data_IF_620017791154
#
_entry.id   IF_620017791154
#
_cell.length_a   1.000
_cell.length_b   1.000
_cell.length_c   1.000
_cell.angle_alpha   90.00
_cell.angle_beta   90.00
_cell.angle_gamma   90.00
#
_symmetry.space_group_name_H-M   'P 1'
#
loop_
_entity.id
_entity.type
_entity.pdbx_description
1 polymer ?
2 non-polymer ?
3 non-polymer ?
4 non-polymer ?
5 non-polymer ?
6 non-polymer ?
7 non-polymer ?
8 water ?
#
# COMPACT_ATOMS: atom_id res chain seq x y z
N UNK A 2 -7.69 14.80 22.87
CA UNK A 2 -7.03 14.31 24.14
C UNK A 2 -7.78 13.07 24.66
N UNK A 3 -8.71 13.25 25.60
CA UNK A 3 -9.62 12.20 26.12
C UNK A 3 -10.55 11.71 25.01
N UNK A 4 -10.95 12.62 24.11
CA UNK A 4 -11.90 12.32 23.01
C UNK A 4 -11.22 11.41 21.98
N UNK A 5 -9.96 11.70 21.63
CA UNK A 5 -9.18 10.87 20.68
C UNK A 5 -9.02 9.44 21.22
N UNK A 6 -8.77 9.26 22.51
CA UNK A 6 -8.64 7.92 23.14
C UNK A 6 -9.91 7.12 22.94
N UNK A 7 -11.08 7.74 23.18
CA UNK A 7 -12.39 7.09 22.98
C UNK A 7 -12.58 6.73 21.51
N UNK A 8 -12.10 7.55 20.57
CA UNK A 8 -12.19 7.17 19.13
C UNK A 8 -11.33 5.94 18.91
N UNK A 9 -10.10 5.93 19.44
CA UNK A 9 -9.19 4.79 19.18
C UNK A 9 -9.81 3.51 19.75
N UNK A 10 -10.52 3.62 20.87
CA UNK A 10 -11.23 2.47 21.48
C UNK A 10 -12.21 1.87 20.48
N UNK A 11 -13.04 2.69 19.85
CA UNK A 11 -14.09 2.27 18.88
C UNK A 11 -13.46 1.65 17.62
N UNK A 12 -12.25 2.07 17.24
CA UNK A 12 -11.56 1.62 16.01
C UNK A 12 -10.87 0.26 16.20
N UNK A 13 -10.75 -0.23 17.44
CA UNK A 13 -10.06 -1.50 17.78
C UNK A 13 -10.77 -2.64 17.04
N UNK A 14 -10.01 -3.64 16.57
CA UNK A 14 -10.59 -4.78 15.82
C UNK A 14 -11.07 -5.79 16.88
N UNK A 15 -12.25 -6.34 16.67
CA UNK A 15 -12.82 -7.41 17.53
C UNK A 15 -11.99 -8.70 17.38
N UNK A 16 -11.64 -9.33 18.49
CA UNK A 16 -10.85 -10.60 18.52
C UNK A 16 -11.64 -11.67 17.78
N UNK A 17 -12.96 -11.70 17.96
CA UNK A 17 -13.85 -12.71 17.31
C UNK A 17 -13.86 -12.49 15.80
N UNK A 18 -13.98 -11.25 15.34
CA UNK A 18 -13.93 -10.92 13.89
C UNK A 18 -12.56 -11.33 13.32
N UNK A 19 -11.47 -11.02 14.03
CA UNK A 19 -10.08 -11.41 13.59
C UNK A 19 -10.02 -12.93 13.42
N UNK A 20 -10.48 -13.68 14.43
CA UNK A 20 -10.40 -15.15 14.44
C UNK A 20 -11.08 -15.71 13.19
N UNK A 21 -12.31 -15.27 12.91
CA UNK A 21 -13.09 -15.83 11.79
C UNK A 21 -12.46 -15.36 10.47
N UNK A 22 -12.10 -14.09 10.35
CA UNK A 22 -11.62 -13.53 9.06
C UNK A 22 -10.26 -14.15 8.70
N UNK A 23 -9.34 -14.25 9.65
CA UNK A 23 -7.97 -14.77 9.42
C UNK A 23 -8.06 -16.21 8.89
N UNK A 24 -8.90 -17.04 9.50
CA UNK A 24 -9.13 -18.42 9.02
C UNK A 24 -9.67 -18.46 7.60
N UNK A 25 -10.72 -17.71 7.29
CA UNK A 25 -11.35 -17.68 5.95
C UNK A 25 -10.30 -17.25 4.92
N UNK A 26 -9.59 -16.15 5.18
CA UNK A 26 -8.59 -15.60 4.21
C UNK A 26 -7.50 -16.63 3.94
N UNK A 27 -6.94 -17.25 4.98
CA UNK A 27 -5.77 -18.15 4.82
C UNK A 27 -6.18 -19.32 3.92
N UNK A 28 -7.39 -19.86 4.11
CA UNK A 28 -7.93 -21.00 3.36
C UNK A 28 -8.00 -20.68 1.87
N UNK A 29 -8.60 -19.54 1.54
CA UNK A 29 -8.71 -19.05 0.13
C UNK A 29 -7.30 -18.83 -0.45
N UNK A 30 -6.47 -18.04 0.22
CA UNK A 30 -5.15 -17.61 -0.30
C UNK A 30 -4.24 -18.83 -0.51
N UNK A 31 -4.22 -19.76 0.45
CA UNK A 31 -3.35 -20.97 0.39
C UNK A 31 -3.73 -21.83 -0.81
N UNK A 32 -5.03 -21.95 -1.05
CA UNK A 32 -5.60 -22.71 -2.18
C UNK A 32 -5.12 -22.11 -3.50
N UNK A 33 -5.22 -20.79 -3.67
CA UNK A 33 -4.92 -20.15 -4.97
C UNK A 33 -3.43 -20.27 -5.27
N UNK A 34 -2.62 -20.09 -4.24
CA UNK A 34 -1.15 -20.15 -4.32
C UNK A 34 -0.75 -21.54 -4.84
N UNK A 35 -1.38 -22.58 -4.29
CA UNK A 35 -1.22 -24.00 -4.74
C UNK A 35 -1.60 -24.13 -6.24
N UNK A 36 -2.77 -23.64 -6.64
CA UNK A 36 -3.24 -23.76 -8.05
C UNK A 36 -2.28 -23.03 -8.98
N UNK A 37 -1.76 -21.87 -8.57
CA UNK A 37 -0.90 -21.04 -9.45
C UNK A 37 0.45 -21.73 -9.68
N UNK A 38 1.02 -22.37 -8.67
CA UNK A 38 2.31 -23.11 -8.82
C UNK A 38 2.21 -24.15 -9.95
N UNK A 39 1.02 -24.68 -10.23
CA UNK A 39 0.74 -25.71 -11.28
C UNK A 39 0.84 -25.14 -12.70
N UNK A 40 0.84 -23.81 -12.88
CA UNK A 40 1.04 -23.19 -14.23
C UNK A 40 2.52 -22.90 -14.43
N UNK A 41 2.97 -23.08 -15.67
CA UNK A 41 4.40 -23.10 -16.09
C UNK A 41 5.07 -21.77 -15.72
N UNK A 42 4.36 -20.67 -15.92
CA UNK A 42 4.88 -19.29 -15.73
C UNK A 42 5.06 -18.97 -14.24
N UNK A 43 4.19 -19.50 -13.36
CA UNK A 43 4.00 -19.06 -11.94
C UNK A 43 4.56 -20.10 -10.97
N UNK A 44 5.60 -20.85 -11.36
CA UNK A 44 6.18 -21.96 -10.55
C UNK A 44 6.77 -21.40 -9.25
N UNK A 45 7.52 -20.29 -9.33
CA UNK A 45 8.27 -19.70 -8.21
C UNK A 45 7.41 -18.84 -7.28
N UNK A 46 6.13 -18.65 -7.57
CA UNK A 46 5.21 -17.71 -6.87
C UNK A 46 5.25 -17.97 -5.35
N UNK A 47 5.41 -16.90 -4.56
CA UNK A 47 5.41 -16.90 -3.08
C UNK A 47 4.50 -15.80 -2.51
N UNK A 48 4.09 -15.96 -1.25
CA UNK A 48 3.14 -15.08 -0.54
C UNK A 48 3.92 -14.02 0.26
N UNK A 49 3.54 -12.75 0.12
CA UNK A 49 3.93 -11.67 1.07
C UNK A 49 2.65 -11.07 1.61
N UNK A 50 2.47 -11.05 2.93
CA UNK A 50 1.30 -10.39 3.55
C UNK A 50 1.65 -8.93 3.80
N UNK A 51 0.80 -8.01 3.34
CA UNK A 51 1.09 -6.56 3.24
C UNK A 51 -0.16 -5.73 3.58
N UNK A 52 0.00 -4.41 3.58
CA UNK A 52 -1.08 -3.45 3.90
C UNK A 52 -1.48 -3.49 5.36
N UNK A 53 -2.61 -2.86 5.64
CA UNK A 53 -2.93 -2.33 6.98
C UNK A 53 -3.21 -3.48 7.95
N UNK A 54 -3.77 -4.58 7.50
CA UNK A 54 -4.07 -5.67 8.46
C UNK A 54 -2.75 -6.21 9.03
N UNK A 55 -1.77 -6.46 8.18
CA UNK A 55 -0.46 -7.05 8.59
C UNK A 55 0.48 -6.01 9.20
N UNK A 56 0.15 -4.73 9.02
CA UNK A 56 0.83 -3.60 9.70
C UNK A 56 0.16 -3.24 11.03
N UNK A 57 -0.93 -3.91 11.39
CA UNK A 57 -1.69 -3.67 12.63
C UNK A 57 -2.20 -2.23 12.64
N UNK A 58 -2.53 -1.62 11.49
CA UNK A 58 -3.19 -0.28 11.48
C UNK A 58 -4.56 -0.35 10.77
N UNK A 59 -5.05 -1.53 10.41
CA UNK A 59 -6.46 -1.69 9.96
C UNK A 59 -7.39 -1.15 11.04
N UNK A 60 -8.46 -0.46 10.66
CA UNK A 60 -9.41 0.14 11.63
C UNK A 60 -10.81 -0.40 11.39
N UNK A 61 -11.60 -0.46 12.46
CA UNK A 61 -13.06 -0.71 12.52
C UNK A 61 -13.37 -2.20 12.46
N UNK A 62 -12.94 -2.87 11.39
CA UNK A 62 -13.25 -4.28 11.12
C UNK A 62 -12.15 -4.85 10.26
N UNK A 63 -11.81 -6.15 10.46
CA UNK A 63 -10.84 -6.83 9.63
C UNK A 63 -11.50 -7.36 8.35
N UNK A 64 -11.90 -6.45 7.45
CA UNK A 64 -12.76 -6.75 6.28
C UNK A 64 -12.00 -6.46 4.98
N UNK A 65 -10.70 -6.24 5.01
CA UNK A 65 -9.90 -5.96 3.79
C UNK A 65 -8.45 -6.32 4.05
N UNK A 66 -7.97 -7.34 3.33
CA UNK A 66 -6.63 -7.95 3.44
C UNK A 66 -5.91 -7.73 2.11
N UNK A 67 -4.61 -7.51 2.17
CA UNK A 67 -3.73 -7.32 1.00
C UNK A 67 -2.65 -8.41 1.01
N UNK A 68 -2.41 -9.00 -0.16
CA UNK A 68 -1.29 -9.98 -0.32
C UNK A 68 -0.63 -9.78 -1.69
N UNK A 69 0.68 -9.97 -1.73
CA UNK A 69 1.47 -10.02 -2.99
C UNK A 69 1.78 -11.48 -3.30
N UNK A 70 1.49 -11.88 -4.53
CA UNK A 70 1.96 -13.14 -5.13
C UNK A 70 3.20 -12.77 -5.91
N UNK A 71 4.35 -12.92 -5.28
CA UNK A 71 5.63 -12.44 -5.84
C UNK A 71 6.30 -13.59 -6.58
N UNK A 72 7.18 -13.23 -7.51
CA UNK A 72 7.78 -14.14 -8.52
C UNK A 72 9.17 -13.60 -8.84
N UNK A 73 10.25 -14.29 -8.49
CA UNK A 73 11.59 -13.77 -8.82
C UNK A 73 11.73 -13.74 -10.35
N UNK A 74 12.28 -12.67 -10.90
CA UNK A 74 12.59 -12.57 -12.34
C UNK A 74 14.07 -12.23 -12.46
N UNK A 75 14.96 -13.25 -12.55
CA UNK A 75 16.40 -13.03 -12.72
C UNK A 75 16.73 -12.26 -14.01
N UNK A 76 17.89 -11.60 -14.06
CA UNK A 76 18.49 -11.00 -15.28
C UNK A 76 17.50 -9.96 -15.85
N UNK A 77 16.88 -9.18 -14.97
CA UNK A 77 15.91 -8.13 -15.37
C UNK A 77 16.70 -6.91 -15.88
N UNK A 78 16.08 -6.14 -16.76
CA UNK A 78 16.62 -4.89 -17.34
C UNK A 78 15.44 -3.92 -17.42
N UNK A 79 15.43 -2.87 -16.60
CA UNK A 79 14.31 -1.91 -16.51
C UNK A 79 14.60 -0.72 -17.41
N UNK A 80 13.55 -0.17 -18.00
CA UNK A 80 13.63 1.08 -18.78
C UNK A 80 12.49 1.95 -18.23
N UNK A 81 12.83 3.11 -17.69
CA UNK A 81 11.83 4.09 -17.18
C UNK A 81 10.95 4.52 -18.36
N UNK A 82 9.63 4.50 -18.18
CA UNK A 82 8.66 5.08 -19.13
C UNK A 82 8.57 6.59 -18.89
N UNK A 83 8.98 7.40 -19.88
CA UNK A 83 8.60 8.83 -20.05
C UNK A 83 8.86 9.66 -18.77
N UNK A 84 10.00 9.45 -18.11
CA UNK A 84 10.43 10.24 -16.92
C UNK A 84 9.37 10.21 -15.81
N UNK A 85 8.61 9.12 -15.68
CA UNK A 85 7.55 9.08 -14.64
C UNK A 85 8.10 8.60 -13.28
N UNK A 86 9.35 8.12 -13.23
CA UNK A 86 10.13 7.83 -12.00
C UNK A 86 9.64 6.54 -11.32
N UNK A 87 8.38 6.15 -11.50
CA UNK A 87 7.74 4.97 -10.86
C UNK A 87 7.36 3.89 -11.87
N UNK A 88 7.19 4.21 -13.15
CA UNK A 88 6.69 3.25 -14.18
C UNK A 88 7.84 2.88 -15.11
N UNK A 89 7.91 1.59 -15.41
CA UNK A 89 9.03 0.94 -16.15
C UNK A 89 8.49 -0.10 -17.12
N UNK A 90 9.24 -0.28 -18.23
CA UNK A 90 9.22 -1.49 -19.08
C UNK A 90 10.20 -2.50 -18.51
N UNK A 91 9.79 -3.75 -18.50
CA UNK A 91 10.65 -4.89 -18.10
C UNK A 91 11.14 -5.60 -19.37
N UNK A 92 12.46 -5.65 -19.55
CA UNK A 92 13.20 -6.46 -20.55
C UNK A 92 14.16 -7.40 -19.84
N UNK A 93 14.75 -8.33 -20.58
CA UNK A 93 15.71 -9.35 -20.07
C UNK A 93 17.08 -9.14 -20.73
N UNK A 94 18.13 -9.45 -19.96
CA UNK A 94 19.53 -9.55 -20.46
C UNK A 94 19.71 -10.88 -21.18
N UNK A 95 20.79 -11.04 -21.94
CA UNK A 95 21.25 -12.35 -22.48
C UNK A 95 20.97 -13.42 -21.42
N UNK A 96 20.34 -14.51 -21.80
CA UNK A 96 20.18 -15.69 -20.91
C UNK A 96 20.19 -16.94 -21.79
N UNK A 97 21.25 -17.78 -21.74
CA UNK A 97 21.25 -19.05 -22.44
C UNK A 97 19.97 -19.84 -22.11
N UNK A 98 19.64 -19.97 -20.81
CA UNK A 98 18.47 -20.72 -20.29
C UNK A 98 17.15 -20.10 -20.80
N UNK A 99 16.17 -20.94 -21.13
CA UNK A 99 14.83 -20.52 -21.59
C UNK A 99 14.18 -19.65 -20.50
N UNK A 100 13.50 -18.58 -20.91
CA UNK A 100 12.78 -17.66 -19.99
C UNK A 100 11.41 -18.25 -19.70
N UNK A 101 11.09 -18.61 -18.44
CA UNK A 101 9.77 -19.15 -18.09
C UNK A 101 8.58 -18.23 -18.41
N UNK A 102 8.84 -16.97 -18.75
CA UNK A 102 7.80 -15.94 -18.99
C UNK A 102 7.74 -15.61 -20.49
N UNK A 103 8.38 -16.44 -21.33
CA UNK A 103 8.44 -16.29 -22.81
C UNK A 103 7.07 -15.89 -23.34
N UNK A 104 6.04 -16.60 -22.92
CA UNK A 104 4.65 -16.45 -23.45
C UNK A 104 4.18 -14.99 -23.37
N UNK A 105 4.78 -14.16 -22.51
CA UNK A 105 4.28 -12.78 -22.23
C UNK A 105 5.17 -11.72 -22.90
N UNK A 106 6.17 -12.10 -23.69
CA UNK A 106 7.07 -11.13 -24.37
C UNK A 106 6.38 -10.48 -25.58
N UNK A 107 6.57 -9.17 -25.76
CA UNK A 107 6.26 -8.40 -27.00
C UNK A 107 7.54 -7.71 -27.46
N UNK A 108 8.11 -8.18 -28.56
CA UNK A 108 9.55 -8.08 -28.84
C UNK A 108 10.33 -8.54 -27.62
N UNK A 109 11.01 -7.59 -26.97
CA UNK A 109 11.89 -7.84 -25.79
C UNK A 109 11.18 -7.35 -24.51
N UNK A 110 9.94 -6.89 -24.60
CA UNK A 110 9.22 -6.24 -23.46
C UNK A 110 8.23 -7.23 -22.83
N UNK A 111 8.38 -7.51 -21.53
CA UNK A 111 7.44 -8.35 -20.75
C UNK A 111 6.11 -7.60 -20.58
N UNK A 112 5.03 -8.13 -21.16
CA UNK A 112 3.71 -7.44 -21.19
C UNK A 112 3.06 -7.57 -19.82
N UNK A 113 2.93 -6.46 -19.09
CA UNK A 113 2.17 -6.39 -17.83
C UNK A 113 0.72 -6.81 -18.07
N UNK A 114 0.07 -6.32 -19.13
CA UNK A 114 -1.37 -6.60 -19.43
C UNK A 114 -1.58 -8.08 -19.75
N UNK A 115 -0.68 -8.75 -20.49
CA UNK A 115 -0.81 -10.20 -20.81
C UNK A 115 -0.63 -11.03 -19.52
N UNK A 116 0.42 -10.73 -18.76
CA UNK A 116 0.79 -11.51 -17.55
C UNK A 116 -0.35 -11.42 -16.52
N UNK A 117 -0.90 -10.22 -16.33
CA UNK A 117 -2.04 -9.94 -15.41
C UNK A 117 -3.28 -10.70 -15.92
N UNK A 118 -3.55 -10.69 -17.21
CA UNK A 118 -4.73 -11.39 -17.82
C UNK A 118 -4.70 -12.87 -17.44
N UNK A 119 -3.54 -13.51 -17.60
CA UNK A 119 -3.38 -14.96 -17.32
C UNK A 119 -3.53 -15.20 -15.81
N UNK A 120 -2.84 -14.39 -15.00
CA UNK A 120 -2.94 -14.43 -13.52
C UNK A 120 -4.40 -14.42 -13.11
N UNK A 121 -5.14 -13.43 -13.62
CA UNK A 121 -6.57 -13.19 -13.28
C UNK A 121 -7.40 -14.37 -13.76
N UNK A 122 -7.16 -14.81 -15.01
CA UNK A 122 -7.84 -15.99 -15.62
C UNK A 122 -7.71 -17.20 -14.69
N UNK A 123 -6.48 -17.56 -14.30
CA UNK A 123 -6.19 -18.73 -13.43
C UNK A 123 -7.00 -18.59 -12.15
N UNK A 124 -6.88 -17.44 -11.47
CA UNK A 124 -7.57 -17.23 -10.16
C UNK A 124 -9.08 -17.40 -10.39
N UNK A 125 -9.62 -16.82 -11.46
CA UNK A 125 -11.07 -16.88 -11.76
C UNK A 125 -11.51 -18.35 -11.87
N UNK A 126 -10.89 -19.11 -12.77
CA UNK A 126 -11.22 -20.55 -12.94
C UNK A 126 -11.15 -21.25 -11.59
N UNK A 127 -10.11 -20.95 -10.81
CA UNK A 127 -9.79 -21.66 -9.55
C UNK A 127 -10.82 -21.38 -8.46
N UNK A 128 -11.41 -20.17 -8.39
CA UNK A 128 -12.33 -19.81 -7.26
C UNK A 128 -13.72 -20.43 -7.52
N UNK A 129 -13.98 -20.97 -8.71
CA UNK A 129 -15.20 -21.78 -8.98
C UNK A 129 -15.11 -23.11 -8.24
N UNK A 130 -13.96 -23.79 -8.38
CA UNK A 130 -13.70 -25.16 -7.87
C UNK A 130 -13.47 -25.13 -6.35
N UNK A 131 -13.49 -23.96 -5.73
CA UNK A 131 -13.80 -23.82 -4.27
C UNK A 131 -15.31 -24.01 -4.12
N UNK A 132 -15.74 -24.91 -3.24
CA UNK A 132 -17.16 -25.37 -3.12
C UNK A 132 -17.63 -25.20 -1.66
N UNK A 133 -16.80 -25.65 -0.71
CA UNK A 133 -16.95 -25.48 0.76
C UNK A 133 -17.15 -24.02 1.18
N UNK A 134 -16.69 -23.04 0.37
CA UNK A 134 -16.62 -21.59 0.73
C UNK A 134 -17.28 -20.72 -0.33
N UNK A 135 -17.84 -19.57 0.08
CA UNK A 135 -18.48 -18.56 -0.81
C UNK A 135 -17.43 -17.49 -1.15
N UNK A 136 -17.01 -17.41 -2.42
CA UNK A 136 -15.91 -16.52 -2.91
C UNK A 136 -16.28 -16.04 -4.32
N UNK A 137 -16.35 -14.74 -4.56
CA UNK A 137 -16.54 -14.19 -5.93
C UNK A 137 -15.36 -13.25 -6.22
N UNK A 138 -15.07 -13.05 -7.51
CA UNK A 138 -14.06 -12.09 -8.01
C UNK A 138 -14.76 -10.81 -8.45
N UNK A 139 -14.38 -9.64 -7.94
CA UNK A 139 -15.00 -8.34 -8.35
C UNK A 139 -14.36 -7.89 -9.67
N UNK A 140 -15.01 -6.97 -10.37
CA UNK A 140 -14.61 -6.56 -11.75
C UNK A 140 -13.27 -5.83 -11.69
N UNK A 141 -12.46 -6.03 -12.73
CA UNK A 141 -11.13 -5.41 -12.93
C UNK A 141 -11.25 -3.89 -12.86
N UNK A 142 -10.32 -3.22 -12.19
CA UNK A 142 -10.26 -1.74 -12.08
C UNK A 142 -8.91 -1.30 -12.65
N UNK A 143 -8.91 -0.23 -13.45
CA UNK A 143 -7.71 0.33 -14.11
C UNK A 143 -6.78 0.98 -13.10
N UNK A 144 -7.36 1.46 -11.99
CA UNK A 144 -6.62 2.04 -10.85
C UNK A 144 -5.68 1.04 -10.16
N UNK A 145 -6.09 -0.22 -9.99
CA UNK A 145 -5.42 -1.25 -9.15
C UNK A 145 -4.63 -2.26 -9.98
N UNK A 146 -3.40 -2.63 -9.56
CA UNK A 146 -2.77 -3.83 -10.10
C UNK A 146 -3.43 -5.11 -9.55
N UNK A 147 -4.34 -4.99 -8.58
CA UNK A 147 -4.83 -6.13 -7.76
C UNK A 147 -6.03 -6.83 -8.41
N UNK A 148 -6.11 -8.14 -8.25
CA UNK A 148 -7.36 -8.94 -8.38
C UNK A 148 -8.05 -8.95 -7.02
N UNK A 149 -9.33 -8.55 -6.98
CA UNK A 149 -10.10 -8.40 -5.72
C UNK A 149 -11.14 -9.52 -5.61
N UNK A 150 -11.08 -10.24 -4.48
CA UNK A 150 -12.03 -11.30 -4.10
C UNK A 150 -12.88 -10.79 -2.95
N UNK A 151 -14.14 -11.23 -2.90
CA UNK A 151 -15.04 -11.05 -1.74
C UNK A 151 -15.45 -12.43 -1.20
N UNK A 152 -15.21 -12.66 0.10
CA UNK A 152 -15.44 -13.95 0.80
C UNK A 152 -16.64 -13.74 1.70
N UNK A 153 -17.63 -14.62 1.63
CA UNK A 153 -18.85 -14.63 2.50
C UNK A 153 -19.53 -13.25 2.48
N UNK A 154 -19.45 -12.60 1.32
CA UNK A 154 -20.07 -11.30 0.99
C UNK A 154 -19.55 -10.18 1.90
N UNK A 155 -18.46 -10.38 2.65
CA UNK A 155 -18.09 -9.47 3.77
C UNK A 155 -16.60 -9.05 3.67
N UNK A 156 -15.70 -10.00 3.40
CA UNK A 156 -14.23 -9.78 3.52
C UNK A 156 -13.62 -9.65 2.12
N UNK A 157 -13.03 -8.52 1.80
CA UNK A 157 -12.26 -8.30 0.56
C UNK A 157 -10.80 -8.75 0.70
N UNK A 158 -10.28 -9.42 -0.31
CA UNK A 158 -8.85 -9.81 -0.40
C UNK A 158 -8.33 -9.24 -1.72
N UNK A 159 -7.38 -8.31 -1.66
CA UNK A 159 -6.67 -7.78 -2.84
C UNK A 159 -5.43 -8.64 -3.02
N UNK A 160 -5.30 -9.27 -4.18
CA UNK A 160 -4.09 -10.05 -4.58
C UNK A 160 -3.42 -9.34 -5.75
N UNK A 161 -2.18 -8.91 -5.58
CA UNK A 161 -1.39 -8.34 -6.71
C UNK A 161 -0.27 -9.31 -7.05
N UNK A 162 -0.16 -9.66 -8.33
CA UNK A 162 1.08 -10.20 -8.90
C UNK A 162 2.17 -9.17 -8.65
N UNK A 163 3.36 -9.63 -8.28
CA UNK A 163 4.52 -8.76 -8.04
C UNK A 163 5.76 -9.47 -8.57
N UNK A 164 6.46 -8.88 -9.54
CA UNK A 164 7.78 -9.37 -9.95
C UNK A 164 8.77 -8.93 -8.89
N UNK A 165 9.68 -9.80 -8.49
CA UNK A 165 10.73 -9.53 -7.48
C UNK A 165 12.07 -9.41 -8.20
N UNK A 166 12.77 -8.30 -7.99
CA UNK A 166 14.14 -8.10 -8.50
C UNK A 166 15.07 -7.96 -7.30
N UNK A 167 16.11 -8.79 -7.25
CA UNK A 167 17.17 -8.72 -6.22
C UNK A 167 18.28 -7.74 -6.61
N UNK A 168 18.14 -7.03 -7.74
CA UNK A 168 19.09 -5.97 -8.17
C UNK A 168 18.99 -4.78 -7.21
N UNK A 169 19.99 -3.90 -7.24
CA UNK A 169 19.94 -2.52 -6.68
C UNK A 169 18.61 -1.85 -7.07
N UNK A 170 18.04 -1.05 -6.18
CA UNK A 170 16.81 -0.28 -6.44
C UNK A 170 17.09 0.71 -7.58
N UNK A 171 16.10 1.06 -8.41
CA UNK A 171 16.31 2.04 -9.47
C UNK A 171 16.75 3.41 -8.95
N UNK A 172 17.40 4.17 -9.83
CA UNK A 172 18.03 5.47 -9.46
C UNK A 172 16.98 6.43 -8.93
N UNK A 173 15.74 6.41 -9.41
CA UNK A 173 14.64 7.30 -8.92
C UNK A 173 14.51 7.17 -7.38
N UNK A 174 15.05 6.11 -6.75
CA UNK A 174 14.85 5.87 -5.28
C UNK A 174 16.05 6.43 -4.50
N UNK A 175 17.08 6.94 -5.17
CA UNK A 175 18.40 7.16 -4.54
C UNK A 175 18.25 8.12 -3.36
N UNK A 176 17.36 9.12 -3.47
CA UNK A 176 17.16 10.16 -2.42
C UNK A 176 15.87 9.90 -1.63
N UNK A 177 15.29 8.70 -1.75
CA UNK A 177 14.07 8.33 -1.01
C UNK A 177 14.37 7.78 0.36
N UNK A 178 13.34 7.29 1.09
CA UNK A 178 13.54 6.54 2.35
C UNK A 178 14.48 7.32 3.27
N UNK A 179 14.08 8.52 3.66
CA UNK A 179 14.93 9.44 4.46
C UNK A 179 14.78 9.10 5.95
N UNK A 180 15.24 7.92 6.34
CA UNK A 180 15.03 7.34 7.70
C UNK A 180 16.30 7.43 8.53
N UNK A 181 17.36 8.00 7.96
CA UNK A 181 18.72 8.03 8.61
C UNK A 181 18.66 8.59 10.03
N UNK A 182 17.90 9.67 10.32
CA UNK A 182 17.91 10.27 11.69
C UNK A 182 16.88 9.60 12.59
N UNK A 183 16.03 8.73 12.04
CA UNK A 183 14.92 8.07 12.77
C UNK A 183 15.27 6.61 13.00
N UNK A 184 15.42 5.79 11.95
CA UNK A 184 15.64 4.32 12.11
C UNK A 184 17.14 3.95 11.97
N UNK A 185 17.97 4.87 11.46
CA UNK A 185 19.46 4.84 11.34
C UNK A 185 19.91 4.66 9.89
N UNK A 186 21.13 5.13 9.58
CA UNK A 186 21.78 4.93 8.28
C UNK A 186 21.97 3.42 8.05
N UNK A 187 22.35 2.66 9.08
CA UNK A 187 22.67 1.21 8.89
C UNK A 187 21.37 0.46 8.55
N UNK A 188 20.22 0.87 9.09
CA UNK A 188 18.91 0.26 8.69
C UNK A 188 18.59 0.67 7.25
N UNK A 189 18.76 1.94 6.86
CA UNK A 189 18.51 2.31 5.45
C UNK A 189 19.34 1.40 4.52
N UNK A 190 20.61 1.20 4.83
CA UNK A 190 21.50 0.37 4.00
C UNK A 190 20.97 -1.06 3.95
N UNK A 191 20.54 -1.63 5.08
CA UNK A 191 20.01 -3.01 5.11
C UNK A 191 18.74 -3.10 4.28
N UNK A 192 17.83 -2.12 4.40
CA UNK A 192 16.54 -2.18 3.64
C UNK A 192 16.82 -2.11 2.14
N UNK A 193 17.78 -1.29 1.72
CA UNK A 193 18.10 -1.09 0.29
C UNK A 193 18.81 -2.31 -0.31
N UNK A 194 19.31 -3.25 0.51
CA UNK A 194 19.85 -4.55 0.05
C UNK A 194 18.72 -5.57 -0.16
N UNK A 195 17.48 -5.27 0.25
CA UNK A 195 16.35 -6.19 0.01
C UNK A 195 15.86 -6.07 -1.43
N UNK A 196 15.05 -7.02 -1.91
CA UNK A 196 14.48 -6.92 -3.25
C UNK A 196 13.59 -5.68 -3.36
N UNK A 197 13.18 -5.36 -4.59
CA UNK A 197 12.04 -4.45 -4.83
C UNK A 197 11.07 -5.21 -5.69
N UNK A 198 9.86 -4.68 -5.85
CA UNK A 198 8.76 -5.33 -6.58
C UNK A 198 8.24 -4.40 -7.64
N UNK A 199 7.69 -5.03 -8.69
CA UNK A 199 6.96 -4.34 -9.78
C UNK A 199 5.58 -4.95 -9.86
N UNK A 200 4.56 -4.10 -9.93
CA UNK A 200 3.16 -4.56 -9.99
C UNK A 200 2.60 -4.05 -11.32
N UNK A 201 1.64 -4.81 -11.89
CA UNK A 201 1.08 -4.48 -13.20
C UNK A 201 0.03 -3.38 -13.07
N UNK A 202 0.50 -2.18 -12.78
CA UNK A 202 -0.31 -0.95 -12.92
C UNK A 202 0.36 -0.14 -14.02
N UNK A 203 -0.43 0.34 -14.97
CA UNK A 203 0.09 0.97 -16.19
C UNK A 203 0.10 2.49 -16.04
N UNK A 204 1.01 3.13 -16.76
CA UNK A 204 1.25 4.59 -16.77
C UNK A 204 0.21 5.23 -17.71
N UNK A 205 -0.15 6.50 -17.47
CA UNK A 205 -1.03 7.27 -18.37
C UNK A 205 -0.26 7.59 -19.66
N UNK A 206 -0.90 7.31 -20.81
CA UNK A 206 -0.50 7.77 -22.17
C UNK A 206 -1.75 8.43 -22.78
N UNK A 207 -1.83 9.77 -22.73
CA UNK A 207 -2.93 10.57 -23.30
C UNK A 207 -4.30 10.16 -22.78
N UNK A 208 -5.19 9.73 -23.68
CA UNK A 208 -6.60 9.35 -23.38
C UNK A 208 -6.62 8.12 -22.45
N UNK A 209 -5.63 7.23 -22.56
CA UNK A 209 -5.60 5.92 -21.89
C UNK A 209 -4.27 5.59 -21.25
N UNK A 210 -3.88 4.31 -21.35
CA UNK A 210 -2.79 3.67 -20.58
C UNK A 210 -1.73 3.13 -21.55
N UNK A 211 -0.45 3.12 -21.12
CA UNK A 211 0.63 2.32 -21.75
C UNK A 211 0.61 0.94 -21.09
N UNK A 212 -0.02 -0.04 -21.74
CA UNK A 212 -0.57 -1.27 -21.10
C UNK A 212 0.55 -2.24 -20.76
N UNK A 213 1.78 -1.97 -21.20
CA UNK A 213 2.90 -2.92 -20.96
C UNK A 213 3.70 -2.48 -19.73
N UNK A 214 3.38 -1.33 -19.13
CA UNK A 214 4.19 -0.77 -18.01
C UNK A 214 3.86 -1.44 -16.67
N UNK A 215 4.89 -1.59 -15.85
CA UNK A 215 4.83 -2.00 -14.42
C UNK A 215 5.16 -0.80 -13.52
N UNK A 216 4.72 -0.84 -12.26
CA UNK A 216 5.00 0.27 -11.30
C UNK A 216 5.78 -0.28 -10.11
N UNK A 217 6.73 0.49 -9.60
CA UNK A 217 7.50 0.03 -8.41
C UNK A 217 6.54 -0.17 -7.22
N UNK A 218 6.82 -1.15 -6.39
CA UNK A 218 6.15 -1.39 -5.07
C UNK A 218 7.19 -1.64 -3.97
N UNK A 219 7.03 -0.97 -2.84
CA UNK A 219 7.85 -1.14 -1.62
C UNK A 219 6.94 -1.47 -0.43
N UNK A 220 5.79 -2.10 -0.68
CA UNK A 220 4.85 -2.57 0.38
C UNK A 220 5.58 -3.38 1.46
N UNK A 221 6.57 -4.21 1.09
CA UNK A 221 7.33 -5.03 2.07
C UNK A 221 8.07 -4.10 3.05
N UNK A 222 8.67 -3.02 2.54
CA UNK A 222 9.51 -2.10 3.36
C UNK A 222 8.59 -1.27 4.22
N UNK A 223 7.46 -0.82 3.67
CA UNK A 223 6.45 -0.10 4.48
C UNK A 223 6.02 -0.97 5.66
N UNK A 224 5.79 -2.25 5.44
CA UNK A 224 5.44 -3.13 6.57
C UNK A 224 6.59 -3.22 7.60
N UNK A 225 7.82 -3.41 7.14
CA UNK A 225 8.99 -3.57 8.03
C UNK A 225 9.09 -2.36 8.96
N UNK A 226 8.89 -1.16 8.39
CA UNK A 226 9.03 0.12 9.11
C UNK A 226 7.91 0.24 10.15
N UNK A 227 6.65 0.00 9.76
CA UNK A 227 5.51 0.16 10.68
C UNK A 227 5.60 -0.84 11.84
N UNK A 228 6.13 -2.04 11.63
CA UNK A 228 6.18 -3.07 12.67
C UNK A 228 7.53 -2.99 13.40
N UNK A 229 8.40 -2.04 13.05
CA UNK A 229 9.70 -1.83 13.77
C UNK A 229 10.05 -0.35 13.64
N UNK A 230 9.27 0.50 14.34
CA UNK A 230 9.00 1.90 13.94
C UNK A 230 9.69 2.90 14.87
N UNK A 231 10.42 2.46 15.89
CA UNK A 231 10.99 3.38 16.90
C UNK A 231 12.47 3.68 16.65
N UNK A 232 12.99 4.79 17.18
CA UNK A 232 14.46 4.94 17.30
C UNK A 232 14.96 3.89 18.30
N UNK A 233 14.26 3.70 19.43
CA UNK A 233 14.60 2.64 20.40
C UNK A 233 14.19 1.30 19.81
N UNK A 234 15.09 0.32 19.88
CA UNK A 234 14.75 -1.04 19.39
C UNK A 234 13.61 -1.63 20.25
N UNK A 235 13.40 -1.15 21.48
CA UNK A 235 12.33 -1.66 22.38
C UNK A 235 11.10 -0.75 22.33
N UNK A 236 10.98 0.14 21.35
CA UNK A 236 9.76 0.97 21.21
C UNK A 236 8.53 0.07 21.27
N UNK A 237 7.57 0.37 22.15
CA UNK A 237 6.26 -0.32 22.29
C UNK A 237 6.41 -1.77 22.80
N UNK A 238 7.61 -2.19 23.24
CA UNK A 238 7.77 -3.54 23.82
C UNK A 238 7.51 -3.50 25.32
N UNK A 239 7.45 -2.32 25.95
CA UNK A 239 7.29 -2.17 27.42
C UNK A 239 6.44 -0.93 27.71
N UNK A 240 5.98 -0.78 28.96
CA UNK A 240 5.00 0.27 29.34
C UNK A 240 5.67 1.64 29.42
N UNK A 241 6.99 1.72 29.54
CA UNK A 241 7.72 3.01 29.59
C UNK A 241 7.97 3.53 28.16
N UNK A 242 7.71 2.72 27.11
CA UNK A 242 8.02 3.08 25.70
C UNK A 242 6.81 2.80 24.81
N UNK A 243 5.61 3.20 25.22
CA UNK A 243 4.40 3.12 24.35
C UNK A 243 4.30 4.44 23.60
N UNK A 244 4.67 4.47 22.31
CA UNK A 244 4.58 5.67 21.46
C UNK A 244 3.16 5.68 20.85
N UNK A 245 2.77 6.79 20.25
CA UNK A 245 1.43 7.02 19.66
C UNK A 245 1.55 7.12 18.12
N UNK A 246 2.60 6.55 17.52
CA UNK A 246 2.80 6.56 16.05
C UNK A 246 1.63 5.87 15.35
N UNK A 247 1.35 4.61 15.68
CA UNK A 247 0.31 3.84 14.98
C UNK A 247 -1.07 4.43 15.31
N UNK A 248 -1.26 4.94 16.51
CA UNK A 248 -2.53 5.62 16.92
C UNK A 248 -2.78 6.82 15.99
N UNK A 249 -1.74 7.61 15.69
CA UNK A 249 -1.83 8.80 14.82
C UNK A 249 -2.16 8.39 13.38
N UNK A 250 -1.58 7.30 12.88
CA UNK A 250 -1.91 6.80 11.53
C UNK A 250 -3.36 6.29 11.55
N UNK A 251 -3.81 5.58 12.58
CA UNK A 251 -5.19 5.06 12.63
C UNK A 251 -6.16 6.25 12.57
N UNK A 252 -5.92 7.28 13.37
CA UNK A 252 -6.78 8.50 13.42
C UNK A 252 -6.77 9.21 12.05
N UNK A 253 -5.63 9.34 11.39
CA UNK A 253 -5.60 9.95 10.03
C UNK A 253 -6.41 9.11 9.05
N UNK A 254 -6.27 7.78 9.13
CA UNK A 254 -7.04 6.86 8.26
C UNK A 254 -8.54 7.06 8.49
N UNK A 255 -8.95 7.17 9.76
CA UNK A 255 -10.38 7.30 10.14
C UNK A 255 -10.93 8.66 9.69
N UNK A 256 -10.13 9.71 9.82
CA UNK A 256 -10.49 11.06 9.29
C UNK A 256 -10.82 10.93 7.80
N UNK A 257 -9.96 10.31 7.00
CA UNK A 257 -10.22 10.23 5.54
C UNK A 257 -11.39 9.27 5.28
N UNK A 258 -11.45 8.09 5.92
CA UNK A 258 -12.56 7.10 5.69
C UNK A 258 -13.91 7.80 5.95
N UNK A 259 -14.00 8.58 7.02
CA UNK A 259 -15.27 9.25 7.45
C UNK A 259 -15.66 10.35 6.46
N UNK A 260 -14.71 11.14 5.95
CA UNK A 260 -15.01 12.17 4.93
C UNK A 260 -15.36 11.49 3.61
N UNK A 261 -14.64 10.45 3.19
CA UNK A 261 -14.96 9.73 1.94
C UNK A 261 -16.38 9.14 2.04
N UNK A 262 -16.75 8.61 3.21
CA UNK A 262 -18.09 7.97 3.40
C UNK A 262 -19.15 9.08 3.28
N UNK A 263 -18.89 10.22 3.92
CA UNK A 263 -19.89 11.30 3.99
C UNK A 263 -20.15 11.89 2.58
N UNK A 264 -19.20 11.81 1.65
CA UNK A 264 -19.30 12.39 0.29
C UNK A 264 -19.17 11.31 -0.78
N UNK A 265 -19.56 10.08 -0.46
CA UNK A 265 -19.34 8.89 -1.34
C UNK A 265 -20.19 9.02 -2.61
N UNK A 266 -21.19 9.93 -2.65
CA UNK A 266 -22.09 10.12 -3.82
C UNK A 266 -21.81 11.46 -4.52
N UNK A 267 -20.76 12.20 -4.14
CA UNK A 267 -20.57 13.60 -4.62
C UNK A 267 -19.17 13.83 -5.21
N UNK A 268 -18.41 12.75 -5.50
CA UNK A 268 -17.28 12.72 -6.46
C UNK A 268 -16.00 13.44 -5.98
N UNK A 269 -16.09 14.50 -5.17
CA UNK A 269 -14.95 15.42 -4.85
C UNK A 269 -13.73 14.67 -4.26
N UNK A 270 -13.96 13.58 -3.52
CA UNK A 270 -12.93 12.85 -2.72
C UNK A 270 -12.61 11.48 -3.30
N UNK A 271 -13.16 11.11 -4.46
CA UNK A 271 -12.99 9.75 -5.06
C UNK A 271 -11.49 9.47 -5.33
N UNK A 272 -10.67 10.49 -5.56
CA UNK A 272 -9.25 10.31 -6.01
C UNK A 272 -8.32 10.20 -4.79
N UNK A 273 -8.77 10.53 -3.60
CA UNK A 273 -7.96 10.35 -2.37
C UNK A 273 -8.04 8.88 -1.91
N UNK A 274 -6.94 8.39 -1.35
CA UNK A 274 -6.82 7.02 -0.81
C UNK A 274 -6.06 7.04 0.52
N UNK A 275 -6.20 5.95 1.28
CA UNK A 275 -5.49 5.73 2.56
C UNK A 275 -3.99 5.85 2.31
N UNK A 276 -3.49 5.56 1.10
CA UNK A 276 -2.03 5.61 0.80
C UNK A 276 -1.54 7.05 0.89
N UNK A 277 -2.42 8.04 0.64
CA UNK A 277 -2.07 9.48 0.78
C UNK A 277 -1.73 9.77 2.24
N UNK A 278 -2.55 9.29 3.16
CA UNK A 278 -2.33 9.61 4.59
C UNK A 278 -1.19 8.71 5.10
N UNK A 279 -1.03 7.49 4.56
CA UNK A 279 0.10 6.62 5.00
C UNK A 279 1.42 7.30 4.61
N UNK A 280 1.50 7.76 3.37
CA UNK A 280 2.71 8.46 2.86
C UNK A 280 2.96 9.71 3.71
N UNK A 281 1.98 10.57 3.85
CA UNK A 281 2.11 11.80 4.65
C UNK A 281 2.64 11.44 6.05
N UNK A 282 2.09 10.39 6.67
CA UNK A 282 2.48 9.93 8.02
C UNK A 282 3.97 9.54 8.07
N UNK A 283 4.50 8.88 7.04
CA UNK A 283 5.94 8.49 6.99
C UNK A 283 6.78 9.77 6.92
N UNK A 284 6.31 10.77 6.19
CA UNK A 284 7.02 12.07 6.10
C UNK A 284 7.07 12.72 7.49
N UNK A 285 5.98 12.62 8.28
CA UNK A 285 5.93 13.26 9.62
C UNK A 285 6.87 12.51 10.55
N UNK A 286 6.99 11.17 10.42
CA UNK A 286 8.02 10.35 11.10
C UNK A 286 9.43 10.86 10.78
N UNK A 287 9.77 11.13 9.53
CA UNK A 287 11.07 11.73 9.13
C UNK A 287 11.23 13.07 9.85
N UNK A 288 10.19 13.90 9.87
CA UNK A 288 10.29 15.25 10.46
C UNK A 288 10.47 15.13 11.96
N UNK A 289 9.90 14.11 12.60
CA UNK A 289 9.86 13.93 14.06
C UNK A 289 10.49 12.59 14.39
N UNK A 290 11.83 12.45 14.25
CA UNK A 290 12.50 11.15 14.39
C UNK A 290 12.67 10.58 15.81
N UNK A 291 12.52 11.37 16.87
CA UNK A 291 12.74 10.89 18.26
C UNK A 291 11.46 10.27 18.82
N UNK A 292 11.58 9.19 19.59
CA UNK A 292 10.41 8.54 20.22
C UNK A 292 9.78 9.54 21.20
N UNK A 293 10.59 10.41 21.80
CA UNK A 293 10.11 11.49 22.72
C UNK A 293 9.13 12.45 22.02
N UNK A 294 9.08 12.49 20.68
CA UNK A 294 8.15 13.35 19.89
C UNK A 294 6.84 12.60 19.59
N UNK A 295 6.69 11.39 20.11
CA UNK A 295 5.49 10.53 19.91
C UNK A 295 5.06 9.95 21.25
N UNK A 296 5.17 10.71 22.33
CA UNK A 296 4.77 10.20 23.66
C UNK A 296 3.25 10.04 23.68
N UNK A 297 2.77 8.95 24.26
CA UNK A 297 1.34 8.63 24.37
C UNK A 297 0.61 9.81 25.00
N UNK A 298 1.24 10.48 25.97
CA UNK A 298 0.64 11.62 26.70
C UNK A 298 0.40 12.80 25.77
N UNK A 299 1.06 12.85 24.60
CA UNK A 299 1.01 14.00 23.65
C UNK A 299 0.16 13.64 22.42
N UNK A 300 -0.76 12.68 22.54
CA UNK A 300 -1.55 12.15 21.40
C UNK A 300 -2.16 13.30 20.62
N UNK A 301 -2.76 14.26 21.33
CA UNK A 301 -3.52 15.34 20.71
C UNK A 301 -2.59 16.19 19.87
N UNK A 302 -1.40 16.49 20.38
CA UNK A 302 -0.37 17.30 19.66
C UNK A 302 0.21 16.50 18.48
N UNK A 303 0.56 15.23 18.71
CA UNK A 303 1.12 14.33 17.66
C UNK A 303 0.11 14.20 16.51
N UNK A 304 -1.14 13.96 16.83
CA UNK A 304 -2.21 13.92 15.82
C UNK A 304 -2.30 15.27 15.10
N UNK A 305 -2.27 16.39 15.81
CA UNK A 305 -2.28 17.72 15.18
C UNK A 305 -1.12 17.87 14.18
N UNK A 306 0.11 17.40 14.52
CA UNK A 306 1.30 17.42 13.62
C UNK A 306 1.01 16.70 12.28
N UNK A 307 0.30 15.59 12.32
CA UNK A 307 -0.04 14.78 11.12
C UNK A 307 -1.09 15.56 10.32
N UNK A 308 -2.08 16.14 11.00
CA UNK A 308 -3.19 16.88 10.30
C UNK A 308 -2.62 18.12 9.59
N UNK A 309 -1.80 18.91 10.27
CA UNK A 309 -1.23 20.16 9.69
C UNK A 309 -0.25 19.83 8.56
N UNK A 310 0.56 18.77 8.65
CA UNK A 310 1.44 18.39 7.52
C UNK A 310 0.61 18.01 6.29
N UNK A 311 -0.47 17.25 6.49
CA UNK A 311 -1.35 16.79 5.39
C UNK A 311 -2.01 18.02 4.73
N UNK A 312 -2.45 18.97 5.55
CA UNK A 312 -3.08 20.22 5.05
C UNK A 312 -2.07 20.98 4.20
N UNK A 313 -0.82 21.06 4.65
CA UNK A 313 0.29 21.73 3.88
C UNK A 313 0.47 21.00 2.54
N UNK A 314 0.46 19.65 2.53
CA UNK A 314 0.53 18.85 1.28
C UNK A 314 -0.60 19.24 0.30
N UNK A 315 -1.84 19.33 0.78
CA UNK A 315 -3.03 19.63 -0.07
C UNK A 315 -2.87 21.05 -0.65
N UNK A 316 -2.57 22.03 0.19
CA UNK A 316 -2.44 23.46 -0.19
C UNK A 316 -1.37 23.65 -1.25
N UNK A 317 -0.21 23.00 -1.09
CA UNK A 317 0.98 23.12 -1.97
C UNK A 317 0.93 22.10 -3.12
N UNK A 318 -0.03 21.18 -3.12
CA UNK A 318 -0.19 20.15 -4.19
C UNK A 318 1.11 19.37 -4.33
N UNK A 319 1.77 19.08 -3.21
CA UNK A 319 3.03 18.28 -3.15
C UNK A 319 2.89 17.19 -2.08
N UNK A 320 2.89 15.93 -2.50
CA UNK A 320 3.04 14.76 -1.62
C UNK A 320 3.94 13.76 -2.33
N UNK A 321 5.19 13.72 -1.92
CA UNK A 321 6.20 12.84 -2.50
C UNK A 321 5.88 11.41 -2.08
N UNK A 322 5.99 10.49 -3.03
CA UNK A 322 6.17 9.05 -2.71
C UNK A 322 7.38 8.95 -1.78
N UNK A 323 7.21 8.24 -0.67
CA UNK A 323 8.25 8.13 0.40
C UNK A 323 9.54 7.51 -0.15
N UNK A 324 9.44 6.69 -1.19
CA UNK A 324 10.58 5.93 -1.77
C UNK A 324 11.09 6.61 -3.05
N UNK A 325 10.26 7.43 -3.68
CA UNK A 325 10.51 7.99 -5.04
C UNK A 325 10.17 9.49 -5.00
N UNK A 326 11.11 10.33 -4.55
CA UNK A 326 10.82 11.74 -4.26
C UNK A 326 10.25 12.60 -5.39
N UNK A 327 10.59 12.29 -6.66
CA UNK A 327 10.12 13.09 -7.82
C UNK A 327 8.78 12.56 -8.31
N UNK A 328 8.21 11.54 -7.65
CA UNK A 328 6.84 11.07 -7.93
C UNK A 328 5.87 11.81 -7.02
N UNK A 329 5.05 12.71 -7.57
CA UNK A 329 4.15 13.59 -6.79
C UNK A 329 2.77 12.94 -6.78
N UNK A 330 2.32 12.42 -5.64
CA UNK A 330 1.00 11.78 -5.53
C UNK A 330 -0.12 12.81 -5.69
N UNK A 331 0.17 14.09 -5.45
CA UNK A 331 -0.79 15.22 -5.46
C UNK A 331 -0.60 16.11 -6.72
N UNK A 332 -0.07 15.57 -7.81
CA UNK A 332 0.06 16.32 -9.10
C UNK A 332 -1.33 16.59 -9.70
N UNK A 333 -1.42 17.62 -10.55
CA UNK A 333 -2.58 17.92 -11.41
C UNK A 333 -3.02 16.67 -12.17
N UNK A 334 -2.06 15.98 -12.79
CA UNK A 334 -2.29 14.75 -13.60
C UNK A 334 -3.16 13.77 -12.81
N UNK A 335 -3.00 13.71 -11.49
CA UNK A 335 -3.63 12.68 -10.62
C UNK A 335 -4.88 13.24 -9.94
N UNK A 336 -4.79 14.45 -9.40
CA UNK A 336 -5.84 15.05 -8.53
C UNK A 336 -6.03 16.51 -8.94
N UNK A 337 -7.20 16.89 -9.43
CA UNK A 337 -7.37 18.29 -9.91
C UNK A 337 -7.40 19.19 -8.66
N UNK A 338 -7.02 20.45 -8.84
CA UNK A 338 -6.87 21.43 -7.74
C UNK A 338 -8.17 21.56 -6.94
N UNK A 339 -9.32 21.47 -7.61
CA UNK A 339 -10.61 21.71 -6.94
C UNK A 339 -10.86 20.62 -5.88
N UNK A 340 -10.47 19.37 -6.15
CA UNK A 340 -10.61 18.22 -5.23
C UNK A 340 -9.76 18.48 -3.98
N UNK A 341 -8.52 18.99 -4.16
CA UNK A 341 -7.60 19.30 -3.03
C UNK A 341 -8.17 20.45 -2.19
N UNK A 342 -8.72 21.48 -2.82
CA UNK A 342 -9.30 22.64 -2.09
C UNK A 342 -10.52 22.14 -1.28
N UNK A 343 -11.34 21.28 -1.87
CA UNK A 343 -12.52 20.70 -1.20
C UNK A 343 -12.08 19.91 0.05
N UNK A 344 -11.06 19.04 -0.08
CA UNK A 344 -10.58 18.25 1.09
C UNK A 344 -10.01 19.19 2.15
N UNK A 345 -9.22 20.20 1.76
CA UNK A 345 -8.63 21.19 2.68
C UNK A 345 -9.71 21.87 3.54
N UNK A 346 -10.80 22.29 2.91
CA UNK A 346 -11.91 22.99 3.60
C UNK A 346 -12.56 22.03 4.61
N UNK A 347 -12.79 20.77 4.27
CA UNK A 347 -13.43 19.81 5.19
C UNK A 347 -12.47 19.54 6.36
N UNK A 348 -11.17 19.37 6.08
CA UNK A 348 -10.18 19.02 7.14
C UNK A 348 -9.95 20.23 8.02
N UNK A 349 -9.84 21.44 7.44
CA UNK A 349 -9.71 22.69 8.26
C UNK A 349 -10.87 22.80 9.25
N UNK A 350 -12.10 22.60 8.79
CA UNK A 350 -13.31 22.74 9.64
C UNK A 350 -13.24 21.71 10.79
N UNK A 351 -12.83 20.47 10.49
CA UNK A 351 -12.67 19.40 11.52
C UNK A 351 -11.68 19.84 12.59
N UNK A 352 -10.48 20.31 12.17
CA UNK A 352 -9.38 20.74 13.08
C UNK A 352 -9.89 21.91 13.93
N UNK A 353 -10.63 22.86 13.34
CA UNK A 353 -11.15 24.06 14.05
C UNK A 353 -12.30 23.71 15.00
N UNK A 354 -12.90 22.53 14.89
CA UNK A 354 -14.13 22.19 15.66
C UNK A 354 -13.92 20.91 16.48
N UNK A 355 -12.67 20.54 16.77
CA UNK A 355 -12.33 19.32 17.54
C UNK A 355 -12.94 18.07 16.92
N UNK A 356 -12.97 17.95 15.59
CA UNK A 356 -13.20 16.70 14.82
C UNK A 356 -14.58 16.13 15.11
N UNK A 357 -15.67 16.90 14.82
CA UNK A 357 -17.03 16.39 15.04
C UNK A 357 -17.32 15.12 14.23
N UNK A 358 -16.68 14.98 13.06
CA UNK A 358 -16.83 13.79 12.18
C UNK A 358 -16.39 12.50 12.91
N UNK A 359 -15.68 12.58 14.03
CA UNK A 359 -15.29 11.40 14.84
C UNK A 359 -16.44 10.98 15.79
N UNK A 360 -17.05 11.94 16.53
CA UNK A 360 -18.08 11.76 17.58
C UNK A 360 -18.90 10.48 17.34
X LIG B 1 6.39 2.59 19.39
X LIG C 1 -5.66 -2.71 2.68
X LIG D 1 -6.22 -3.22 -0.74
X LIG E 1 -6.52 0.23 4.12
X LIG E 1 -6.74 -1.01 3.28
X LIG E 1 -7.11 1.48 3.53
X LIG E 1 -6.80 0.04 5.58
X LIG E 1 -3.81 -0.23 3.13
X LIG E 1 -2.44 0.29 3.35
X LIG E 1 -4.05 -1.72 3.33
X LIG E 1 -4.88 0.49 4.06
X LIG E 1 -4.68 -0.56 0.31
X LIG E 1 -5.40 0.40 -0.58
X LIG E 1 -5.34 -1.86 0.70
X LIG E 1 -4.37 0.19 1.69
X LIG E 1 -3.25 -0.81 -0.30
X LIG E 1 -2.45 -1.96 0.12
X LIG E 1 -1.00 -1.58 0.02
X LIG E 1 -0.66 -1.36 -1.37
X LIG E 1 -0.58 -0.29 0.72
X LIG E 1 -0.27 -0.38 2.11
X LIG E 1 0.68 0.10 -0.08
X LIG E 1 1.82 -0.59 0.33
X LIG E 1 0.28 -0.31 -1.50
X LIG E 1 -0.30 0.80 -2.26
X LIG E 1 -1.63 1.22 -2.32
X LIG E 1 -1.79 2.29 -3.05
X LIG E 1 -0.51 2.58 -3.54
X LIG E 1 -0.03 3.59 -4.40
X LIG E 1 -0.79 4.54 -4.96
X LIG E 1 1.29 3.58 -4.69
X LIG E 1 2.06 2.63 -4.14
X LIG E 1 1.72 1.65 -3.30
X LIG E 1 0.40 1.68 -3.06
X LIG F 1 -8.59 -4.34 24.32
X LIG F 1 -8.73 -5.20 25.46
X LIG F 1 -7.32 -4.58 23.66
X LIG F 1 -8.65 -2.97 24.74
X LIG F 1 -9.65 -4.60 23.40
X LIG G 1 -4.15 2.52 -6.56
X LIG G 1 -3.94 4.67 -8.02
X LIG G 1 -4.79 1.55 -5.74
X LIG G 1 -6.20 1.57 -5.30
X LIG G 1 -7.24 1.52 -6.22
X LIG G 1 -8.57 1.54 -5.81
X LIG G 1 -8.89 1.53 -4.46
X LIG G 1 -7.84 1.51 -3.56
X LIG G 1 -6.51 1.54 -3.93
X LIG G 1 -1.31 -3.09 -3.78
X LIG G 1 -0.91 -4.22 -3.00
X LIG G 1 -1.59 -5.37 -2.67
X LIG G 1 2.06 -2.70 -4.49
X LIG G 1 0.93 -2.51 -4.46
X LIG G 1 -0.46 -2.25 -4.46
X LIG G 1 -0.85 -1.02 -5.14
X LIG G 1 0.00 -0.34 -5.73
X LIG G 1 -2.18 -0.76 -5.20
X LIG G 1 -2.83 0.32 -5.71
X LIG G 1 -2.14 1.21 -6.44
X LIG G 1 -2.81 2.28 -6.87
X LIG G 1 -4.90 4.03 -7.16
X LIG G 1 -6.29 3.60 -8.12
X LIG G 1 -5.35 4.74 -6.01
X LIG G 1 -8.13 1.49 -2.24
X LIG G 1 -4.10 0.46 -5.32
X LIG G 1 -2.60 -2.85 -3.73
X LIG G 1 -0.85 -6.10 -1.82
X LIG G 1 0.35 -5.41 -1.56
X LIG G 1 0.26 -4.30 -2.22
X LIG G 1 -2.89 -5.94 -3.07
X LIG H 1 -4.44 -7.84 13.93
X LIG H 1 -3.58 -6.77 13.52
X LIG H 1 -3.86 -9.19 13.77
X LIG H 1 -2.45 -9.25 13.67
X LIG I 1 0.46 5.98 -7.41
X LIG I 1 -0.39 7.03 -6.96
X LIG I 1 0.08 5.52 -8.76
X LIG I 1 -0.01 4.11 -8.83
X LIG J 1 6.78 -6.91 10.04
X LIG J 1 8.08 -6.93 9.50
X LIG J 1 6.14 -8.23 10.27
X LIG J 1 5.87 -8.53 11.63
X LIG K 1 4.59 -2.67 16.82
X LIG K 1 3.91 -3.84 16.35
X LIG K 1 5.84 -3.06 17.44
X LIG K 1 4.89 -1.81 15.72
X LIG K 1 3.72 -1.96 17.77
X LIG L 1 14.49 9.12 21.42
X LIG L 1 13.36 9.59 22.22
X LIG L 1 15.09 7.92 22.01
X LIG L 1 14.08 8.78 20.09
X LIG L 1 15.46 10.19 21.37
X LIG M 1 7.63 11.63 -23.38
X LIG M 1 7.25 11.56 -22.00
X LIG M 1 8.81 10.81 -23.58
X LIG M 1 6.55 11.14 -24.20
X LIG M 1 7.92 13.00 -23.71
X LIG N 1 2.94 -12.04 8.42
X LIG N 1 1.66 -12.63 8.81
X LIG N 1 4.00 -12.66 9.19
X LIG N 1 3.16 -12.29 7.01
X LIG N 1 2.93 -10.62 8.70
#
# INVERSE_FOLDING_TARGET
GASKLRAVLEKLKLSRDDISTAAGMVKGVVDHLLLRLKCDSAFRGVGLLNTGSYYEHVKISAPNEFDVMFKLEVPRIQLEEYSNTRAYYFVKFKRNPKENPLSQFLEGEILSASKMLSKFRKIIKEEINDIKDTDVIMKRKRGGSPAVTLLISEKISVDITLALESKSSWPASTQEGLRIQNWLSAKVRKQLRLKPFYLVPKHAKEGNGFQEETWRLSFSHIEKEILNNHGKSKTCCENKEEKCCRKDCLKLMKYLLEQLKERFKDKKHLDKFSSYHVKTAFFHVCTQNPQDSQWDRKDLGLCFDNCVTYFLQCLRTEKLENYFIPEFNLFSSNLIDKRSKEFLTKQIEYERNNEFPVFDEF
ZN ZN
MG MG
MG MG
ATP PG O1G O2G O3G PB O1B O2B O3B PA O1A O2A O3A O5' C5' C4' O4' C3' O3' C2' O2' C1' N9 C8 N7 C5 C6 N6 N1 C2 N3 C4
SO4 S O1 O2 O3 O4
YR6 C10 O14 C15 C16 C17 C18 C19 C20 C21 C24 C26 C27 N1 C2 C3 C4 O5 N6 C7 N8 C9 S11 C12 O13 F22 N23 O25 O28 N29 C30 C31
EDO C1 O1 C2 O2
EDO C1 O1 C2 O2
EDO C1 O1 C2 O2
SO4 S O1 O2 O3 O4
SO4 S O1 O2 O3 O4
SO4 S O1 O2 O3 O4
SO4 S O1 O2 O3 O4
#
